data_IF_297085466593
#
_entry.id   IF_297085466593
#
_cell.length_a   1.000
_cell.length_b   1.000
_cell.length_c   1.000
_cell.angle_alpha   90.00
_cell.angle_beta   90.00
_cell.angle_gamma   90.00
#
_symmetry.space_group_name_H-M   'P 1'
#
loop_
_entity.id
_entity.type
_entity.pdbx_description
1 polymer ?
#
# COMPACT_ATOMS: atom_id res chain seq x y z
N UNK A 1 3.49 15.44 -16.84
CA UNK A 1 3.63 13.90 -16.61
C UNK A 1 5.24 13.68 -16.03
N UNK A 2 4.98 12.80 -15.17
CA UNK A 2 5.66 12.74 -14.19
C UNK A 2 7.15 11.97 -14.49
N UNK A 3 8.22 12.72 -14.39
CA UNK A 3 9.58 11.93 -14.75
C UNK A 3 9.79 10.74 -13.65
N UNK A 4 9.38 10.81 -13.09
CA UNK A 4 9.53 9.46 -11.97
C UNK A 4 8.43 8.51 -11.93
N UNK A 5 8.43 7.72 -11.91
CA UNK A 5 7.55 6.08 -12.08
C UNK A 5 7.62 5.15 -11.11
N UNK A 6 6.89 4.68 -10.37
CA UNK A 6 7.40 3.94 -9.47
C UNK A 6 6.88 2.52 -10.32
N UNK A 7 7.61 1.27 -10.87
CA UNK A 7 7.66 0.27 -11.65
C UNK A 7 7.17 -1.05 -10.43
N UNK A 8 5.72 -1.70 -10.58
CA UNK A 8 5.85 -2.87 -9.95
C UNK A 8 5.75 -3.92 -10.30
N UNK A 9 5.95 -5.11 -10.28
CA UNK A 9 6.60 -6.70 -10.80
C UNK A 9 4.83 -7.11 -10.37
N UNK A 10 4.58 -7.84 -11.22
CA UNK A 10 3.38 -8.61 -10.77
C UNK A 10 3.52 -9.72 -11.63
N UNK A 11 2.92 -10.85 -11.85
CA UNK A 11 2.62 -12.09 -12.24
C UNK A 11 1.62 -12.43 -12.62
N UNK A 12 0.57 -11.67 -13.75
CA UNK A 12 -0.11 -11.56 -14.98
C UNK A 12 -1.20 -10.86 -13.60
N UNK A 13 -1.28 -10.17 -12.94
CA UNK A 13 -2.47 -9.20 -12.26
C UNK A 13 -2.31 -7.72 -12.03
N UNK A 14 -1.14 -7.64 -12.66
CA UNK A 14 -1.02 -5.82 -12.96
C UNK A 14 -2.75 -4.89 -12.95
N UNK A 15 -3.24 -5.28 -14.09
CA UNK A 15 -4.37 -4.91 -13.75
C UNK A 15 -5.16 -5.02 -12.67
N UNK A 16 -5.90 -6.47 -12.38
CA UNK A 16 -6.47 -6.68 -11.32
C UNK A 16 -5.74 -5.41 -10.27
N UNK A 17 -4.87 -5.85 -9.60
CA UNK A 17 -4.10 -4.87 -8.52
C UNK A 17 -4.33 -3.68 -8.52
N UNK A 18 -3.97 -2.90 -9.77
CA UNK A 18 -4.36 -1.44 -10.16
C UNK A 18 -5.75 -1.08 -9.93
N UNK A 19 -6.95 -1.84 -10.12
CA UNK A 19 -7.97 -1.97 -10.50
C UNK A 19 -8.33 -1.49 -8.71
N UNK A 20 -8.12 -2.85 -8.21
CA UNK A 20 -8.15 -3.13 -6.57
C UNK A 20 -7.69 -1.48 -5.57
N UNK A 21 -6.45 -1.34 -6.27
CA UNK A 21 -6.45 0.14 -5.50
C UNK A 21 -7.07 1.06 -5.65
N UNK A 22 -7.05 1.33 -7.18
CA UNK A 22 -7.99 2.49 -7.47
C UNK A 22 -9.46 2.85 -6.55
N UNK A 23 -9.80 1.40 -6.71
CA UNK A 23 -11.46 1.36 -5.62
C UNK A 23 -11.30 1.42 -4.45
N UNK A 24 -10.00 1.23 -4.14
CA UNK A 24 -9.56 1.02 -2.22
C UNK A 24 -9.19 2.54 -1.72
N UNK A 25 -8.27 3.24 -2.50
CA UNK A 25 -7.80 4.29 -2.41
C UNK A 25 -8.00 5.53 -2.34
N UNK A 26 -7.77 7.23 -1.71
CA UNK A 26 -8.37 8.45 -2.54
C UNK A 26 -7.53 8.65 -3.53
N UNK A 27 -7.81 9.46 -4.33
CA UNK A 27 -6.88 10.19 -5.83
C UNK A 27 -5.80 8.90 -6.50
N UNK A 28 -6.90 7.93 -6.52
CA UNK A 28 -6.13 6.78 -7.20
C UNK A 28 -7.36 6.54 -8.55
N UNK A 29 -6.57 5.66 -9.95
CA UNK A 29 -6.87 5.80 -10.96
C UNK A 29 -6.20 4.74 -11.59
N UNK A 30 -6.52 4.03 -13.09
CA UNK A 30 -6.49 2.55 -13.96
C UNK A 30 -6.13 3.94 -14.76
N UNK A 31 -4.59 4.24 -15.90
CA UNK A 31 -4.46 4.66 -16.85
C UNK A 31 -4.50 3.90 -17.85
N UNK A 32 -3.53 3.59 -18.56
CA UNK A 32 -3.32 3.14 -20.11
C UNK A 32 -2.94 1.64 -19.65
N UNK A 33 -3.65 0.84 -20.75
CA UNK A 33 -3.13 -0.40 -20.30
C UNK A 33 -2.47 -0.61 -21.82
N UNK A 34 -1.21 -1.38 -21.99
CA UNK A 34 -0.24 -1.84 -22.96
C UNK A 34 -0.14 -2.76 -23.06
N UNK A 35 -0.11 -3.42 -24.27
CA UNK A 35 -0.55 -5.34 -24.75
C UNK A 35 0.96 -5.28 -25.29
N UNK A 36 1.64 -6.33 -24.96
CA UNK A 36 3.01 -6.81 -25.52
C UNK A 36 2.79 -7.05 -27.19
N UNK A 37 3.79 -6.25 -27.50
CA UNK A 37 4.37 -6.17 -29.26
C UNK A 37 4.57 -7.33 -29.41
N UNK A 38 5.11 -8.00 -28.90
CA UNK A 38 6.01 -9.45 -29.33
C UNK A 38 5.55 -10.35 -27.99
N UNK A 39 5.70 -11.61 -28.38
CA UNK A 39 6.02 -12.67 -27.22
C UNK A 39 7.33 -11.95 -26.29
N UNK A 40 7.17 -12.64 -24.71
CA UNK A 40 8.23 -12.22 -23.72
C UNK A 40 8.68 -13.20 -23.25
N UNK A 41 9.13 -13.17 -22.17
CA UNK A 41 9.86 -14.78 -21.17
C UNK A 41 8.39 -15.29 -20.51
N UNK A 42 7.67 -14.39 -19.97
CA UNK A 42 6.45 -15.07 -19.65
C UNK A 42 5.21 -14.75 -20.28
N UNK A 43 5.04 -14.33 -21.10
CA UNK A 43 3.64 -14.12 -21.84
C UNK A 43 3.68 -14.00 -23.15
N UNK A 44 2.76 -13.81 -24.29
CA UNK A 44 2.28 -13.94 -25.63
C UNK A 44 2.26 -12.44 -25.40
N UNK A 45 2.44 -12.20 -27.17
CA UNK A 45 2.11 -11.23 -28.45
C UNK A 45 0.90 -10.86 -27.63
N UNK A 46 0.52 -9.53 -27.67
CA UNK A 46 -1.20 -9.27 -27.16
C UNK A 46 -1.86 -8.89 -25.81
N UNK A 47 -1.02 -9.92 -24.88
CA UNK A 47 -1.40 -9.84 -23.52
C UNK A 47 -0.89 -8.66 -22.90
N UNK A 48 -1.69 -8.59 -21.84
CA UNK A 48 -1.55 -7.01 -20.88
C UNK A 48 -0.10 -7.24 -20.93
N UNK A 49 1.07 -6.40 -21.20
CA UNK A 49 2.03 -5.82 -20.26
C UNK A 49 2.36 -5.17 -19.12
N UNK A 50 1.99 -4.08 -19.47
CA UNK A 50 1.96 -3.23 -18.78
C UNK A 50 0.79 -2.40 -18.18
N UNK A 51 0.10 -1.86 -16.82
CA UNK A 51 -0.79 -0.91 -16.84
C UNK A 51 -0.01 0.32 -16.10
N UNK A 52 -0.62 1.50 -16.97
CA UNK A 52 -0.44 2.36 -15.92
C UNK A 52 -1.22 3.09 -14.78
N UNK A 53 -0.91 3.34 -13.48
CA UNK A 53 -2.38 3.91 -12.66
C UNK A 53 -1.44 4.35 -11.42
N UNK A 54 -2.14 5.45 -10.89
CA UNK A 54 -1.96 6.18 -9.45
C UNK A 54 -2.79 5.84 -8.54
N UNK A 55 -1.37 5.77 -7.57
CA UNK A 55 -1.62 5.30 -5.96
C UNK A 55 -2.01 6.45 -5.14
N UNK A 56 -2.97 7.06 -4.79
CA UNK A 56 -3.21 8.08 -3.57
C UNK A 56 -2.00 9.04 -4.31
N UNK A 57 -2.29 9.56 -5.74
CA UNK A 57 -1.24 10.81 -5.84
C UNK A 57 0.46 9.98 -6.66
N UNK A 58 0.34 8.83 -6.37
CA UNK A 58 1.62 8.86 -7.39
C UNK A 58 1.41 7.87 -8.00
N UNK A 59 2.24 8.15 -9.51
CA UNK A 59 2.26 7.74 -10.32
C UNK A 59 2.86 6.12 -10.40
N UNK A 60 2.14 5.42 -10.81
CA UNK A 60 3.00 3.76 -10.96
C UNK A 60 2.90 2.99 -12.37
N UNK A 61 3.08 2.03 -12.65
CA UNK A 61 3.28 1.23 -13.73
C UNK A 61 3.21 -0.24 -13.40
N UNK A 62 2.21 -0.81 -13.44
CA UNK A 62 2.11 -2.83 -13.12
C UNK A 62 2.88 -3.24 -14.18
N UNK A 63 3.67 -4.18 -13.91
CA UNK A 63 4.21 -4.40 -15.14
C UNK A 63 3.92 -6.77 -14.85
N UNK A 64 3.71 -7.06 -16.07
CA UNK A 64 3.27 -8.49 -15.86
C UNK A 64 4.60 -9.13 -16.24
N UNK A 65 5.59 -9.36 -15.43
CA UNK A 65 6.80 -9.75 -15.77
C UNK A 65 6.99 -11.54 -15.35
N UNK A 66 6.15 -11.53 -14.58
CA UNK A 66 5.98 -13.19 -14.16
C UNK A 66 6.40 -13.81 -12.86
N UNK A 67 6.52 -15.08 -12.79
CA UNK A 67 6.49 -15.33 -11.38
C UNK A 67 7.91 -15.01 -10.77
N UNK A 68 8.94 -14.98 -11.53
CA UNK A 68 10.60 -14.92 -11.34
C UNK A 68 10.29 -13.89 -10.06
N UNK A 69 9.82 -12.87 -9.63
CA UNK A 69 10.31 -11.71 -8.72
C UNK A 69 8.97 -11.67 -7.71
N UNK A 70 9.53 -11.53 -5.91
CA UNK A 70 8.28 -11.31 -5.47
C UNK A 70 9.06 -10.22 -4.85
N UNK A 71 7.66 -9.21 -4.05
CA UNK A 71 7.48 -8.39 -3.19
C UNK A 71 7.80 -8.92 -1.64
N UNK A 72 8.17 -7.99 -1.10
CA UNK A 72 8.64 -8.05 0.31
C UNK A 72 8.72 -6.53 1.35
N UNK A 73 8.62 -7.27 2.35
CA UNK A 73 9.33 -5.34 3.20
C UNK A 73 9.59 -4.50 3.10
N UNK A 74 10.86 -4.76 1.91
CA UNK A 74 11.83 -3.74 1.99
C UNK A 74 11.04 -2.40 1.20
N UNK A 75 9.91 -2.41 0.55
CA UNK A 75 9.55 -1.33 -0.06
C UNK A 75 7.90 -1.50 0.65
N UNK A 76 7.11 -0.38 0.60
CA UNK A 76 6.07 -0.14 1.55
C UNK A 76 5.45 1.42 0.83
N UNK A 77 3.86 1.10 0.57
CA UNK A 77 3.48 2.19 0.27
C UNK A 77 3.34 2.68 1.75
N UNK A 78 2.73 4.19 2.26
CA UNK A 78 2.63 4.32 3.71
C UNK A 78 1.16 4.98 3.24
N UNK A 79 0.18 5.34 3.92
CA UNK A 79 -1.17 5.83 3.55
C UNK A 79 -1.62 6.71 4.69
N UNK A 80 -1.93 8.05 4.81
CA UNK A 80 -2.46 8.31 5.78
C UNK A 80 -3.52 8.25 6.22
N UNK A 81 -3.94 8.38 7.31
CA UNK A 81 -5.55 8.56 7.43
C UNK A 81 -5.65 9.34 8.59
N UNK A 82 -6.94 9.92 8.44
CA UNK A 82 -7.44 11.05 8.84
C UNK A 82 -7.98 10.55 10.83
N UNK A 83 -8.43 9.14 10.77
CA UNK A 83 -9.67 8.97 11.63
C UNK A 83 -9.70 7.26 11.87
N UNK A 84 -10.19 6.55 12.54
CA UNK A 84 -10.73 5.53 12.81
C UNK A 84 -11.08 4.91 11.79
N UNK A 85 -12.14 5.21 11.58
CA UNK A 85 -12.85 4.60 10.07
C UNK A 85 -12.22 4.31 8.95
N UNK A 86 -11.54 5.75 8.41
CA UNK A 86 -10.59 5.55 7.29
C UNK A 86 -9.93 4.76 7.65
N UNK A 87 -9.36 4.32 8.70
CA UNK A 87 -8.05 3.17 8.61
C UNK A 87 -8.60 2.43 8.74
N UNK A 88 -9.71 1.66 9.49
CA UNK A 88 -10.18 0.69 9.38
C UNK A 88 -10.87 -0.01 7.74
N UNK A 89 -11.49 1.21 7.21
CA UNK A 89 -12.09 0.72 5.63
C UNK A 89 -10.95 0.27 4.69
N UNK A 90 -9.75 1.00 5.06
CA UNK A 90 -8.35 0.61 4.13
C UNK A 90 -7.55 -1.10 4.29
N UNK A 91 -7.45 -1.09 5.83
CA UNK A 91 -6.95 -2.01 6.18
C UNK A 91 -7.64 -3.17 6.14
N UNK A 92 -9.05 -3.21 6.69
CA UNK A 92 -9.97 -4.30 6.12
C UNK A 92 -9.60 -4.48 4.39
N UNK A 93 -9.98 -3.40 3.78
CA UNK A 93 -9.83 -3.70 2.00
C UNK A 93 -8.39 -4.70 1.78
N UNK A 94 -7.15 -4.35 2.39
CA UNK A 94 -5.93 -5.05 2.03
C UNK A 94 -5.98 -6.42 2.46
N UNK A 95 -6.32 -6.59 3.51
CA UNK A 95 -6.40 -7.89 4.20
C UNK A 95 -7.62 -8.86 3.84
N UNK A 96 -8.72 -8.38 3.47
CA UNK A 96 -10.20 -8.99 2.96
C UNK A 96 -10.08 -9.16 1.44
N UNK A 97 -9.28 -8.73 0.89
CA UNK A 97 -8.49 -8.93 -0.30
C UNK A 97 -8.05 -9.63 -0.85
N UNK A 98 -7.52 -10.90 0.52
CA UNK A 98 -6.36 -12.07 0.34
C UNK A 98 -5.14 -11.62 0.72
N UNK A 99 -4.90 -10.59 1.70
CA UNK A 99 -4.13 -9.53 1.87
C UNK A 99 -3.83 -10.89 3.28
N UNK A 100 -3.12 -10.28 3.96
CA UNK A 100 -2.59 -10.61 5.77
C UNK A 100 -1.52 -9.27 6.52
N UNK A 101 -2.39 -9.38 7.82
CA UNK A 101 -2.09 -8.58 8.74
C UNK A 101 -0.95 -8.56 9.46
N UNK A 102 0.05 -7.81 9.46
CA UNK A 102 1.01 -7.59 10.00
C UNK A 102 1.40 -6.48 11.54
N UNK A 103 2.62 -6.13 11.34
CA UNK A 103 2.79 -5.43 12.95
C UNK A 103 2.83 -3.82 12.83
N UNK A 104 2.36 -3.17 14.07
CA UNK A 104 3.13 -1.37 13.57
C UNK A 104 2.05 -0.88 12.60
N UNK A 105 0.70 -1.75 12.23
CA UNK A 105 0.59 -0.74 11.36
C UNK A 105 0.49 -1.43 9.78
N UNK A 106 1.68 -2.44 9.97
CA UNK A 106 1.52 -2.98 8.20
C UNK A 106 0.53 -4.27 7.74
N UNK A 107 0.12 -4.18 6.37
CA UNK A 107 -0.49 -5.41 6.11
C UNK A 107 0.69 -5.42 4.71
N UNK A 108 0.07 -6.56 4.26
CA UNK A 108 0.12 -6.82 2.55
C UNK A 108 -1.04 -7.42 1.90
N UNK A 109 -1.03 -6.72 0.60
CA UNK A 109 -1.93 -7.12 -0.04
C UNK A 109 -2.25 -8.25 -0.62
N UNK A 110 -2.91 -9.57 -1.87
CA UNK A 110 -2.70 -10.66 -2.02
C UNK A 110 -1.39 -10.70 -2.46
N UNK A 111 -0.90 -9.91 -3.54
CA UNK A 111 0.00 -9.80 -4.20
C UNK A 111 1.42 -9.39 -3.92
N UNK A 112 1.30 -9.38 -2.52
CA UNK A 112 2.74 -9.33 -0.88
C UNK A 112 3.63 -7.83 -1.14
N UNK A 113 2.69 -6.92 -1.93
CA UNK A 113 3.40 -5.56 -1.79
C UNK A 113 2.56 -4.94 -0.32
N UNK A 114 3.45 -4.79 0.60
CA UNK A 114 3.21 -4.33 1.81
C UNK A 114 3.10 -2.33 1.91
N UNK A 115 1.93 -2.23 2.84
CA UNK A 115 0.99 -1.20 3.10
C UNK A 115 1.44 -0.74 4.87
N UNK A 116 1.42 0.56 4.96
CA UNK A 116 1.72 0.83 6.34
C UNK A 116 -0.18 1.70 5.87
N UNK A 117 -0.68 1.39 7.35
CA UNK A 117 -1.84 2.00 7.07
C UNK A 117 -1.56 3.24 7.90
N UNK A 118 -1.41 4.48 7.97
CA UNK A 118 -0.94 5.47 9.34
C UNK A 118 -1.58 6.54 9.40
N UNK A 119 -2.39 6.47 10.57
CA UNK A 119 -3.40 7.11 11.62
C UNK A 119 -2.74 8.43 11.75
N UNK A 120 -2.98 10.03 11.19
CA UNK A 120 -2.38 10.88 11.18
C UNK A 120 -1.41 11.68 13.11
N UNK A 121 -2.42 11.33 13.76
CA UNK A 121 -1.98 11.25 15.21
C UNK A 121 -1.04 10.27 15.73
N UNK A 122 -0.63 9.37 14.96
CA UNK A 122 0.54 8.78 15.00
C UNK A 122 1.72 9.35 14.88
N UNK A 123 1.36 10.05 13.44
CA UNK A 123 2.71 10.79 12.57
C UNK A 123 3.27 11.61 13.14
N UNK A 124 1.81 12.48 13.92
CA UNK A 124 2.19 13.91 14.95
C UNK A 124 2.56 13.77 16.17
N UNK A 125 2.79 12.50 16.88
CA UNK A 125 2.97 11.77 18.20
C UNK A 125 4.44 11.98 17.54
N UNK A 126 4.62 11.44 16.42
CA UNK A 126 6.55 10.97 16.04
C UNK A 126 7.26 12.13 16.20
N UNK A 127 6.71 13.28 15.47
CA UNK A 127 7.18 14.62 15.45
C UNK A 127 7.48 15.32 16.36
N UNK A 128 6.47 15.13 17.17
CA UNK A 128 6.41 15.77 18.59
C UNK A 128 7.62 15.71 19.41
N UNK A 129 8.30 14.14 19.05
CA UNK A 129 9.74 13.69 19.90
C UNK A 129 9.31 13.45 21.04
N UNK A 130 10.46 13.13 22.26
CA UNK A 130 10.43 13.17 23.61
C UNK A 130 10.00 12.35 24.31
N UNK A 131 9.26 12.07 24.97
CA UNK A 131 8.52 11.25 25.96
C UNK A 131 7.10 11.25 25.28
N UNK A 132 6.23 11.80 24.69
CA UNK A 132 5.13 11.90 23.85
C UNK A 132 5.38 10.78 22.44
N UNK A 133 6.32 10.94 21.57
CA UNK A 133 6.74 10.15 20.86
C UNK A 133 7.28 8.66 21.56
N UNK A 134 7.60 8.39 22.52
CA UNK A 134 8.30 7.27 23.05
C UNK A 134 6.69 6.51 23.19
N UNK A 135 6.14 7.16 23.77
CA UNK A 135 4.64 6.91 24.70
C UNK A 135 4.10 5.83 23.23
N UNK A 136 3.62 6.69 22.16
CA UNK A 136 2.91 6.29 21.10
C UNK A 136 3.48 5.10 20.87
N UNK A 137 4.91 5.29 19.92
CA UNK A 137 5.75 4.56 19.54
C UNK A 137 6.07 3.00 20.26
N UNK A 138 5.90 3.20 21.61
CA UNK A 138 5.71 1.77 22.32
C UNK A 138 4.16 1.22 22.62
N UNK A 139 3.24 2.63 22.36
CA UNK A 139 1.91 1.85 22.05
C UNK A 139 1.18 0.97 21.10
N UNK A 140 2.49 1.72 20.06
CA UNK A 140 2.40 1.44 18.41
C UNK A 140 2.66 -0.81 18.50
N UNK A 141 4.00 -0.63 18.92
CA UNK A 141 4.42 -2.02 18.60
C UNK A 141 3.80 -2.97 19.15
N UNK A 142 2.99 -2.77 20.43
CA UNK A 142 1.78 -3.99 20.41
C UNK A 142 0.68 -4.09 19.44
N UNK A 143 0.53 -2.89 18.50
CA UNK A 143 -0.99 -3.80 17.73
C UNK A 143 -0.66 -4.10 16.56
N UNK A 144 -1.61 -4.81 15.88
CA UNK A 144 -1.41 -4.89 14.34
C UNK A 144 -2.48 -3.55 13.32
N UNK A 145 -3.52 -3.66 13.42
CA UNK A 145 -4.48 -2.39 12.71
C UNK A 145 -3.92 -1.43 13.89
N UNK A 146 -3.35 0.31 13.72
CA UNK A 146 -3.70 0.83 14.39
C UNK A 146 -5.07 1.22 15.07
N UNK A 147 -4.87 1.16 16.54
CA UNK A 147 -6.01 1.80 17.69
C UNK A 147 -5.89 3.39 17.67
N UNK A 148 -6.50 4.38 16.97
CA UNK A 148 -6.32 5.40 16.93
C UNK A 148 -6.84 6.00 18.67
N UNK A 149 -6.89 5.74 19.16
CA UNK A 149 -7.80 5.79 20.45
C UNK A 149 -7.25 5.79 21.33
N UNK A 150 -5.86 4.50 21.49
CA UNK A 150 -4.83 4.12 22.22
C UNK A 150 -3.34 5.18 22.21
N UNK A 151 -3.63 5.53 20.81
CA UNK A 151 -2.57 6.41 20.24
C UNK A 151 -2.77 7.86 21.01
N UNK A 152 -4.34 8.44 20.98
CA UNK A 152 -4.54 9.30 21.48
C UNK A 152 -4.04 9.48 23.13
N UNK A 153 -4.23 8.11 23.41
CA UNK A 153 -4.76 8.09 25.16
C UNK A 153 -2.81 7.52 25.80
N UNK A 154 -2.14 6.95 24.87
CA UNK A 154 -0.46 7.32 24.99
C UNK A 154 -0.15 8.81 25.08
N UNK A 155 -0.34 10.04 23.68
CA UNK A 155 -0.03 11.16 23.52
C UNK A 155 -0.34 12.08 24.88
N UNK A 156 -1.18 11.70 25.65
CA UNK A 156 -1.89 12.77 26.84
C UNK A 156 -0.99 11.72 28.32
N UNK A 157 -0.24 10.63 27.86
CA UNK A 157 0.87 10.15 29.40
C UNK A 157 -0.62 9.63 30.22
#
# INVERSE_FOLDING_TARGET
>A
MAKNTICLWYDRDAEAAARFYAETFPDSSVGAVHRAPSDYPSGKKGDVLTVEFTVAGVACIGLNGGPAFKHNEAFSFQIATDDQQETDRYWNAVVGNGGEESACGWCKDRWGISWQITPRVLTEAMAAGGDEAKRAFDAMMDMKKIDVAAIKAARRG
#
